data_IF_766994514120
#
_entry.id   IF_766994514120
#
_cell.length_a   1.000
_cell.length_b   1.000
_cell.length_c   1.000
_cell.angle_alpha   90.00
_cell.angle_beta   90.00
_cell.angle_gamma   90.00
#
_symmetry.space_group_name_H-M   'P 1'
#
loop_
_entity.id
_entity.type
_entity.pdbx_description
1 polymer ?
#
# COMPACT_ATOMS: atom_id res chain seq x y z
N UNK A 1 -9.63 -33.41 3.96
CA UNK A 1 -10.99 -32.92 4.44
C UNK A 1 -12.19 -32.28 3.20
N UNK A 2 -13.07 -32.61 3.43
CA UNK A 2 -14.68 -32.36 2.65
C UNK A 2 -14.05 -30.78 2.80
N UNK A 3 -13.88 -30.29 1.74
CA UNK A 3 -13.73 -28.92 1.18
C UNK A 3 -12.33 -27.87 0.84
N UNK A 4 -11.56 -28.89 1.10
CA UNK A 4 -10.15 -28.19 1.20
C UNK A 4 -9.84 -28.67 -0.59
N UNK A 5 -9.27 -27.92 -1.59
CA UNK A 5 -8.82 -27.95 -2.88
C UNK A 5 -7.95 -28.94 -2.64
N UNK A 6 -8.23 -30.33 -3.43
CA UNK A 6 -6.88 -31.71 -3.57
C UNK A 6 -6.19 -31.57 -4.45
N UNK A 7 -6.57 -30.91 -5.58
CA UNK A 7 -6.25 -31.15 -7.15
C UNK A 7 -4.84 -30.16 -7.03
N UNK A 8 -3.77 -30.47 -7.94
CA UNK A 8 -2.91 -30.23 -7.74
C UNK A 8 -2.23 -28.56 -8.26
N UNK A 9 -3.26 -27.84 -9.03
CA UNK A 9 -3.61 -26.68 -9.31
C UNK A 9 -3.64 -25.75 -8.26
N UNK A 10 -4.73 -25.87 -7.33
CA UNK A 10 -5.23 -25.66 -6.11
C UNK A 10 -4.18 -25.72 -5.22
N UNK A 11 -3.27 -26.76 -4.89
CA UNK A 11 -2.30 -26.67 -4.10
C UNK A 11 -1.10 -26.18 -4.71
N UNK A 12 -0.89 -25.78 -5.75
CA UNK A 12 0.11 -24.76 -6.51
C UNK A 12 0.10 -23.72 -6.13
N UNK A 13 -1.33 -22.59 -6.33
CA UNK A 13 -2.09 -21.82 -6.08
C UNK A 13 -1.54 -21.37 -4.31
N UNK A 14 -1.43 -22.09 -3.16
CA UNK A 14 -1.25 -21.91 -2.64
C UNK A 14 0.18 -21.57 -1.80
N UNK A 15 1.03 -21.85 -3.03
CA UNK A 15 2.42 -21.76 -3.01
C UNK A 15 2.73 -20.34 -3.18
N UNK A 16 3.40 -19.59 -2.56
CA UNK A 16 3.66 -18.00 -2.98
C UNK A 16 4.86 -18.09 -3.93
N UNK A 17 4.57 -17.65 -5.24
CA UNK A 17 5.89 -17.87 -6.40
C UNK A 17 6.13 -17.03 -6.56
N UNK A 18 6.18 -15.65 -6.20
CA UNK A 18 6.99 -14.39 -5.68
C UNK A 18 6.58 -13.69 -4.63
N UNK A 19 7.21 -13.22 -3.61
CA UNK A 19 6.89 -12.28 -2.51
C UNK A 19 7.71 -10.86 -2.84
N UNK A 20 6.27 -10.00 -3.38
CA UNK A 20 7.05 -8.66 -4.13
C UNK A 20 6.78 -7.73 -2.24
N UNK A 21 7.97 -6.76 -2.63
CA UNK A 21 7.97 -5.74 -0.94
C UNK A 21 7.02 -4.70 -1.21
N UNK A 22 5.76 -4.70 -0.45
CA UNK A 22 4.69 -4.08 -0.89
C UNK A 22 4.95 -2.28 -0.86
N UNK A 23 6.47 -2.09 -0.15
CA UNK A 23 7.00 -0.76 -0.27
C UNK A 23 8.65 -0.69 -0.54
N UNK A 24 9.34 0.05 -1.39
CA UNK A 24 10.44 0.36 -1.63
C UNK A 24 11.59 0.19 0.00
N UNK A 25 12.41 0.11 -0.07
CA UNK A 25 12.99 -0.55 0.79
C UNK A 25 14.02 1.13 1.35
N UNK A 26 13.04 2.31 2.07
CA UNK A 26 13.89 3.55 2.26
C UNK A 26 13.65 3.74 3.85
N UNK A 27 14.70 3.90 4.58
CA UNK A 27 14.59 4.23 5.60
C UNK A 27 13.44 5.16 6.20
N UNK A 28 13.58 5.92 5.55
CA UNK A 28 11.50 6.50 6.11
C UNK A 28 10.66 5.87 5.01
N UNK A 29 10.64 5.07 4.76
CA UNK A 29 9.10 4.44 4.16
C UNK A 29 8.00 4.25 5.30
N UNK A 30 8.55 4.05 6.54
CA UNK A 30 7.33 3.97 7.55
C UNK A 30 6.56 5.73 7.65
N UNK A 31 7.43 6.69 7.50
CA UNK A 31 7.02 8.41 7.87
C UNK A 31 6.09 8.31 6.11
N UNK A 32 6.59 7.51 4.99
CA UNK A 32 5.90 7.74 4.19
C UNK A 32 4.54 7.28 4.22
N UNK A 33 4.16 5.99 4.83
CA UNK A 33 3.18 5.27 4.94
C UNK A 33 1.99 5.96 5.85
N UNK A 34 2.68 6.56 7.27
CA UNK A 34 1.32 7.62 8.01
C UNK A 34 1.07 8.58 7.19
N UNK A 35 1.92 9.25 5.93
CA UNK A 35 0.83 10.28 5.01
C UNK A 35 0.52 9.65 4.10
N UNK A 36 0.56 8.48 3.22
CA UNK A 36 0.09 8.30 2.67
C UNK A 36 -1.41 7.72 3.09
N UNK A 37 -1.51 6.69 4.32
CA UNK A 37 -2.39 6.56 5.16
C UNK A 37 -3.91 7.86 5.33
N UNK A 38 -2.97 8.72 5.93
CA UNK A 38 -3.79 9.80 6.47
C UNK A 38 -4.61 10.31 4.91
N UNK A 39 -3.66 10.67 4.59
CA UNK A 39 -4.49 11.29 3.21
C UNK A 39 -5.50 10.22 2.29
N UNK A 40 -5.26 9.17 2.17
CA UNK A 40 -6.17 7.59 1.81
C UNK A 40 -7.65 8.27 2.65
N UNK A 41 -7.58 8.31 3.59
CA UNK A 41 -8.55 8.43 4.85
C UNK A 41 -9.22 9.73 4.55
N UNK A 42 -8.69 11.10 4.29
CA UNK A 42 -9.11 11.82 4.00
C UNK A 42 -10.01 12.18 2.32
N UNK A 43 -9.40 11.55 1.62
CA UNK A 43 -10.45 10.86 0.37
C UNK A 43 -11.14 10.42 0.17
N UNK A 44 -11.40 8.81 0.90
CA UNK A 44 -12.24 8.21 1.56
C UNK A 44 -13.66 9.02 2.69
N UNK A 45 -13.15 10.13 3.02
CA UNK A 45 -14.08 11.08 3.48
C UNK A 45 -14.54 11.54 3.35
N UNK A 46 -14.46 11.98 1.91
CA UNK A 46 -14.56 12.69 1.02
C UNK A 46 -14.67 14.48 2.03
N UNK A 47 -13.17 14.34 2.47
CA UNK A 47 -12.71 15.41 3.38
C UNK A 47 -11.83 16.81 2.21
N UNK A 48 -11.51 15.44 1.78
CA UNK A 48 -10.81 16.12 0.16
C UNK A 48 -10.96 15.62 -0.90
N UNK A 49 -10.78 16.73 -2.46
CA UNK A 49 -10.90 15.89 -3.59
C UNK A 49 -9.42 15.41 -3.64
N UNK A 50 -9.50 13.95 -4.67
CA UNK A 50 -8.26 13.08 -5.22
C UNK A 50 -7.74 13.98 -5.28
N UNK A 51 -8.07 15.01 -6.40
CA UNK A 51 -6.31 15.73 -7.24
C UNK A 51 -6.05 16.72 -5.83
N UNK A 52 -6.53 16.96 -4.96
CA UNK A 52 -5.89 18.13 -3.77
C UNK A 52 -5.54 17.04 -2.72
N UNK A 53 -6.12 16.00 -2.73
CA UNK A 53 -5.57 14.47 -2.24
C UNK A 53 -3.73 14.15 -2.81
N UNK A 54 -3.69 14.05 -4.19
CA UNK A 54 -2.67 13.97 -5.15
C UNK A 54 -1.60 14.87 -4.59
N UNK A 55 -1.80 16.19 -4.60
CA UNK A 55 -1.11 17.46 -4.77
C UNK A 55 -0.09 17.21 -2.72
N UNK A 56 -1.85 16.86 -1.99
CA UNK A 56 -0.86 17.18 -0.75
C UNK A 56 -0.05 15.86 0.13
N UNK A 57 -0.20 14.93 -0.83
CA UNK A 57 0.72 13.14 -0.79
C UNK A 57 2.16 13.92 -1.28
N UNK A 58 2.16 14.50 -2.48
CA UNK A 58 3.67 14.68 -3.36
C UNK A 58 3.78 15.94 -1.91
N UNK A 59 3.26 17.11 -1.78
CA UNK A 59 4.03 18.17 -0.72
C UNK A 59 4.92 17.07 0.33
N UNK A 60 3.62 16.34 1.08
CA UNK A 60 4.24 15.96 2.01
C UNK A 60 5.00 14.83 2.03
N UNK A 61 5.76 14.01 1.26
CA UNK A 61 6.57 12.68 0.77
C UNK A 61 7.69 14.05 0.22
N UNK A 62 7.35 14.74 -0.90
CA UNK A 62 8.84 15.25 -0.89
C UNK A 62 9.78 16.04 0.56
N UNK A 63 8.44 16.30 1.28
CA UNK A 63 9.39 17.32 2.46
C UNK A 63 9.78 15.87 2.99
N UNK A 64 9.32 14.82 3.26
CA UNK A 64 10.08 13.69 4.21
C UNK A 64 11.06 13.49 3.31
N UNK A 65 11.36 13.01 1.73
CA UNK A 65 12.09 12.90 1.08
C UNK A 65 13.77 13.91 0.96
N UNK A 66 13.08 15.00 1.14
CA UNK A 66 13.95 16.18 1.25
C UNK A 66 14.94 16.29 2.80
N UNK A 67 14.59 15.89 3.97
CA UNK A 67 15.27 15.82 4.79
C UNK A 67 16.56 15.12 4.92
#
# INVERSE_FOLDING_TARGET
MPGFPSDQGSRDALQVAKTYLEMPLHERAGEIEVVLNQVHDEIMTNNISIDAGIVKMNDQIQKILAK
#
